data_IF_204553326710
#
_entry.id   IF_204553326710
#
_cell.length_a   1.000
_cell.length_b   1.000
_cell.length_c   1.000
_cell.angle_alpha   90.00
_cell.angle_beta   90.00
_cell.angle_gamma   90.00
#
_symmetry.space_group_name_H-M   'P 1'
#
loop_
_entity.id
_entity.type
_entity.pdbx_description
1 polymer ?
#
# COMPACT_ATOMS: atom_id res chain seq x y z
N UNK A 1 5.43 20.48 -32.75
CA UNK A 1 6.34 20.10 -31.22
C UNK A 1 5.31 19.81 -30.90
N UNK A 2 5.63 18.22 -30.30
CA UNK A 2 3.88 17.82 -29.35
C UNK A 2 4.80 18.13 -28.32
N UNK A 3 3.78 19.14 -27.24
CA UNK A 3 3.57 19.31 -26.39
C UNK A 3 3.76 18.37 -25.18
N UNK A 4 4.36 17.58 -23.94
CA UNK A 4 4.38 16.36 -23.53
C UNK A 4 3.44 16.83 -22.18
N UNK A 5 2.41 16.19 -21.52
CA UNK A 5 1.40 16.34 -21.05
C UNK A 5 2.41 15.55 -19.67
N UNK A 6 3.15 16.78 -18.71
CA UNK A 6 4.24 15.88 -17.53
C UNK A 6 2.97 15.10 -16.31
N UNK A 7 2.25 15.89 -16.52
CA UNK A 7 1.10 15.13 -15.45
C UNK A 7 0.17 13.96 -15.82
N UNK A 8 0.06 13.82 -17.33
CA UNK A 8 -0.52 12.52 -17.92
C UNK A 8 0.40 11.61 -17.87
N UNK A 9 1.70 11.97 -18.43
CA UNK A 9 3.16 11.38 -18.36
C UNK A 9 2.98 10.39 -16.59
N UNK A 10 3.65 11.63 -15.56
CA UNK A 10 3.50 11.09 -14.44
C UNK A 10 2.00 9.94 -14.04
N UNK A 11 1.32 9.96 -14.92
CA UNK A 11 0.20 9.36 -13.97
C UNK A 11 0.18 8.17 -14.72
N UNK A 12 0.59 7.80 -15.67
CA UNK A 12 0.72 6.96 -16.50
C UNK A 12 1.65 6.17 -16.45
N UNK A 13 2.41 6.92 -16.15
CA UNK A 13 3.80 6.15 -15.73
C UNK A 13 4.68 6.43 -13.58
N UNK A 14 3.46 6.09 -13.15
CA UNK A 14 3.61 6.13 -11.69
C UNK A 14 5.14 4.98 -11.43
N UNK A 15 5.94 5.41 -10.97
CA UNK A 15 7.09 4.58 -10.77
C UNK A 15 6.75 3.40 -9.73
N UNK A 16 7.40 2.65 -10.06
CA UNK A 16 6.84 1.41 -8.55
C UNK A 16 6.90 1.69 -7.22
N UNK A 17 7.86 2.64 -7.19
CA UNK A 17 7.55 3.42 -5.48
C UNK A 17 6.40 4.56 -5.07
N UNK A 18 5.78 4.75 -6.74
CA UNK A 18 4.94 5.84 -6.32
C UNK A 18 3.74 5.66 -5.23
N UNK A 19 3.60 6.48 -4.19
CA UNK A 19 2.76 6.74 -3.30
C UNK A 19 2.34 8.38 -3.29
N UNK A 20 0.85 8.57 -2.93
CA UNK A 20 0.25 9.23 -2.52
C UNK A 20 0.87 9.85 -1.07
N UNK A 21 0.42 11.38 -0.49
CA UNK A 21 0.31 11.62 0.71
C UNK A 21 -1.42 11.07 1.14
N UNK A 22 -2.34 10.80 0.78
CA UNK A 22 -3.51 10.24 1.34
C UNK A 22 -3.12 8.02 1.60
N UNK A 23 -2.22 7.61 0.69
CA UNK A 23 -1.81 6.27 0.71
C UNK A 23 -0.66 5.86 1.66
N UNK A 24 0.07 7.55 2.12
CA UNK A 24 1.24 7.44 2.82
C UNK A 24 0.50 7.22 4.39
N UNK A 25 -0.56 7.92 4.74
CA UNK A 25 -1.15 8.49 5.66
C UNK A 25 -2.32 7.09 6.50
N UNK A 26 -2.59 6.37 5.55
CA UNK A 26 -3.45 5.33 5.38
C UNK A 26 -2.51 3.81 5.35
N UNK A 27 -1.24 3.92 5.30
CA UNK A 27 -0.16 3.06 5.61
C UNK A 27 0.53 3.07 6.57
N UNK A 28 0.50 4.79 7.16
CA UNK A 28 1.15 4.89 8.24
C UNK A 28 0.20 4.12 9.32
N UNK A 29 -1.10 4.72 9.32
CA UNK A 29 -2.11 4.35 10.68
C UNK A 29 -2.04 2.32 10.48
N UNK A 30 -1.91 1.76 9.56
CA UNK A 30 -1.97 0.29 9.42
C UNK A 30 -0.60 -0.50 9.90
N UNK A 31 0.61 0.52 9.72
CA UNK A 31 1.95 0.03 10.36
C UNK A 31 1.77 0.33 11.91
N UNK A 32 1.41 0.97 12.22
CA UNK A 32 0.64 1.89 13.96
C UNK A 32 -0.11 0.33 14.38
N UNK A 33 -0.97 0.40 13.74
CA UNK A 33 -2.37 -0.22 14.34
C UNK A 33 -2.29 -2.14 14.45
N UNK A 34 -1.19 -2.53 13.00
CA UNK A 34 -1.11 -3.36 13.34
C UNK A 34 0.44 -4.20 13.74
N UNK A 35 1.17 -3.16 14.34
CA UNK A 35 2.44 -3.27 14.64
C UNK A 35 3.64 -4.05 14.22
N UNK A 36 3.21 -3.29 12.76
CA UNK A 36 3.76 -3.81 10.98
C UNK A 36 5.82 -3.57 11.55
N UNK A 37 6.41 -4.59 11.90
CA UNK A 37 8.08 -4.24 12.08
C UNK A 37 8.62 -4.43 10.40
N UNK A 38 9.32 -2.97 11.40
CA UNK A 38 10.96 -2.74 9.98
C UNK A 38 11.49 -4.31 9.58
N UNK A 39 11.74 -4.12 8.77
CA UNK A 39 11.53 -5.52 7.73
C UNK A 39 11.75 -5.56 6.51
N UNK A 40 11.81 -7.03 6.38
CA UNK A 40 11.19 -7.18 4.60
C UNK A 40 11.04 -8.68 4.83
N UNK A 41 9.98 -9.41 3.49
CA UNK A 41 9.19 -10.38 3.78
C UNK A 41 7.64 -10.14 3.23
N UNK A 42 7.00 -8.92 3.86
CA UNK A 42 5.97 -8.33 3.72
C UNK A 42 5.33 -8.22 2.07
N UNK A 43 6.38 -7.43 1.20
CA UNK A 43 6.37 -7.17 -0.20
C UNK A 43 5.93 -8.55 -0.52
N UNK A 44 6.20 -9.94 -0.37
CA UNK A 44 5.85 -11.01 -0.80
C UNK A 44 4.28 -11.89 -0.48
N UNK A 45 3.79 -11.36 0.38
CA UNK A 45 2.43 -11.56 0.71
C UNK A 45 1.49 -10.63 0.11
N UNK A 46 2.10 -9.06 -0.19
CA UNK A 46 1.21 -7.79 -0.64
C UNK A 46 1.39 -7.66 -1.99
N UNK A 47 2.28 -9.13 -2.95
CA UNK A 47 2.10 -8.96 -4.60
C UNK A 47 3.32 -7.94 -4.92
N UNK A 48 3.66 -7.30 -4.34
CA UNK A 48 4.35 -6.17 -4.52
C UNK A 48 6.23 -6.81 -4.57
N UNK A 49 7.02 -5.41 -5.43
CA UNK A 49 8.38 -6.12 -5.36
C UNK A 49 8.98 -6.22 -4.25
N UNK A 50 10.10 -7.42 -3.93
CA UNK A 50 10.54 -7.63 -2.90
C UNK A 50 11.95 -6.99 -2.98
N UNK A 51 12.05 -5.81 -3.37
CA UNK A 51 12.85 -4.98 -3.21
C UNK A 51 12.89 -4.13 -2.37
N UNK A 52 11.36 -3.90 -1.90
CA UNK A 52 10.79 -3.04 -0.78
C UNK A 52 10.81 -3.64 0.51
N UNK A 53 11.19 -2.66 1.79
CA UNK A 53 11.12 -3.06 2.85
C UNK A 53 9.46 -3.10 3.18
N UNK A 54 9.34 -3.97 4.40
CA UNK A 54 7.65 -3.69 4.95
C UNK A 54 7.03 -2.58 4.76
N UNK A 55 7.33 -1.73 5.10
CA UNK A 55 6.73 -0.51 5.19
C UNK A 55 6.81 0.41 3.86
N UNK A 56 7.39 -0.10 3.06
CA UNK A 56 7.47 0.40 1.63
C UNK A 56 6.08 -0.04 0.87
N UNK A 57 6.36 -1.16 1.28
CA UNK A 57 5.73 -2.47 0.43
C UNK A 57 4.47 -1.99 1.22
N UNK A 58 4.19 -1.85 1.74
CA UNK A 58 2.39 -1.69 2.47
C UNK A 58 2.09 -0.25 1.83
N UNK A 59 2.95 0.69 1.77
CA UNK A 59 2.81 2.13 1.32
C UNK A 59 2.18 2.11 -0.17
N UNK A 60 3.02 0.83 -1.05
CA UNK A 60 2.44 0.89 -2.32
C UNK A 60 1.66 0.00 -2.51
N UNK A 61 1.07 -1.05 -1.49
CA UNK A 61 0.39 -1.66 -1.74
C UNK A 61 -1.28 -1.03 -1.25
N UNK A 62 -1.12 0.12 -0.51
CA UNK A 62 -1.98 1.00 0.01
C UNK A 62 -2.39 2.11 -1.79
N UNK A 63 -1.36 2.26 -2.13
CA UNK A 63 -1.29 3.04 -3.55
C UNK A 63 -2.12 2.12 -4.58
N UNK A 64 -1.54 0.65 -4.90
CA UNK A 64 -2.32 0.07 -5.49
C UNK A 64 -4.09 -0.09 -5.73
N UNK A 65 -4.22 0.24 -4.22
CA UNK A 65 -6.15 0.00 -3.62
C UNK A 65 -6.45 0.99 -4.10
N UNK A 66 -6.19 2.40 -3.72
CA UNK A 66 -6.15 3.87 -3.78
C UNK A 66 -6.65 4.20 -5.40
N UNK A 67 -5.88 3.85 -6.38
CA UNK A 67 -5.60 3.88 -7.81
C UNK A 67 -6.71 3.00 -8.48
N UNK A 68 -6.89 1.65 -7.62
CA UNK A 68 -8.11 1.04 -8.26
C UNK A 68 -9.84 1.73 -7.55
N UNK A 69 -9.83 2.31 -6.79
CA UNK A 69 -10.73 2.93 -6.19
C UNK A 69 -10.42 5.07 -5.97
N UNK A 70 -10.54 5.33 -6.90
CA UNK A 70 -10.81 7.29 -6.38
C UNK A 70 -11.26 7.88 -5.63
N UNK A 71 -12.48 7.14 -5.36
CA UNK A 71 -13.76 7.78 -4.60
C UNK A 71 -13.85 7.50 -3.13
N UNK A 72 -12.62 7.17 -2.84
CA UNK A 72 -12.37 6.49 -1.53
C UNK A 72 -12.88 7.61 -0.15
N UNK A 73 -13.48 7.15 1.06
CA UNK A 73 -13.87 7.80 2.19
C UNK A 73 -12.59 7.27 2.94
N UNK A 74 -11.71 7.94 3.12
CA UNK A 74 -10.31 7.37 4.44
C UNK A 74 -10.28 6.04 5.27
N UNK A 75 -11.70 6.67 5.52
CA UNK A 75 -12.56 5.37 7.18
C UNK A 75 -12.95 3.88 7.09
N UNK A 76 -13.66 4.37 5.74
CA UNK A 76 -14.13 3.05 5.30
C UNK A 76 -13.16 1.85 4.59
N UNK A 77 -11.65 3.10 3.82
CA UNK A 77 -10.59 2.29 3.13
C UNK A 77 -9.74 1.72 4.33
N UNK A 78 -9.69 2.27 5.22
CA UNK A 78 -8.99 1.74 6.37
C UNK A 78 -9.43 0.61 7.04
N UNK A 79 -10.57 0.57 7.30
CA UNK A 79 -11.15 -0.71 7.85
C UNK A 79 -11.06 -2.01 6.53
N UNK A 80 -11.32 -1.83 4.97
CA UNK A 80 -11.57 -2.48 3.98
C UNK A 80 -10.39 -2.95 4.20
N UNK A 81 -9.05 -1.70 4.14
CA UNK A 81 -7.44 -2.03 3.79
C UNK A 81 -6.94 -3.37 5.09
N UNK A 82 -7.34 -3.02 6.62
CA UNK A 82 -6.75 -3.91 7.39
C UNK A 82 -7.44 -4.91 7.54
N UNK A 83 -9.01 -5.61 6.93
CA UNK A 83 -9.54 -6.54 6.97
C UNK A 83 -9.31 -7.53 5.59
N UNK A 84 -8.66 -7.18 4.41
CA UNK A 84 -7.70 -7.52 3.73
C UNK A 84 -6.32 -8.03 3.78
N UNK A 85 -5.77 -7.49 4.59
CA UNK A 85 -4.33 -8.00 5.11
C UNK A 85 -4.66 -8.52 6.19
N UNK A 86 -5.42 -8.76 6.71
CA UNK A 86 -5.85 -9.44 7.98
C UNK A 86 -5.98 -11.23 6.96
N UNK A 87 -6.81 -11.32 6.22
CA UNK A 87 -6.61 -12.12 5.02
C UNK A 87 -5.43 -12.82 4.69
N UNK A 88 -4.69 -11.79 4.12
CA UNK A 88 -3.28 -12.01 3.61
C UNK A 88 -2.19 -12.88 4.25
N UNK A 89 -2.74 -12.00 5.56
CA UNK A 89 -1.17 -12.43 6.66
C UNK A 89 -1.26 -14.10 7.10
N UNK A 90 -0.65 -14.95 7.05
CA UNK A 90 -1.22 -16.00 8.16
C UNK A 90 -1.09 -15.87 9.42
N UNK A 91 -2.61 -16.07 9.28
CA UNK A 91 -3.06 -15.91 10.91
C UNK A 91 -1.65 -16.13 11.63
N UNK A 92 -1.36 -15.37 12.76
CA UNK A 92 -0.57 -15.98 13.69
C UNK A 92 -1.22 -16.71 14.56
N UNK A 93 -1.66 -18.23 14.27
CA UNK A 93 -1.94 -18.62 15.54
C UNK A 93 -1.24 -19.13 16.44
N UNK A 94 -1.47 -18.40 17.64
CA UNK A 94 -0.86 -18.35 18.62
C UNK A 94 -1.34 -19.79 19.04
N UNK A 95 -0.71 -21.13 18.62
CA UNK A 95 -0.62 -22.40 19.50
C UNK A 95 0.45 -22.59 20.64
N UNK A 96 -0.77 -21.92 21.94
CA UNK A 96 -0.65 -22.62 22.91
C UNK A 96 1.05 -22.18 23.25
#
# INVERSE_FOLDING_TARGET
MKMIDYDILHATFKPSGYVSNGADNIANYLICELCIQSGTGLARFLSIDSCFDNYMALRIWVQTRLDVNPDYVVDDMCSQLQSELYELLPQTGYGY
#
